data_IF_983144231030
#
_entry.id   IF_983144231030
#
_cell.length_a   1.000
_cell.length_b   1.000
_cell.length_c   1.000
_cell.angle_alpha   90.00
_cell.angle_beta   90.00
_cell.angle_gamma   90.00
#
_symmetry.space_group_name_H-M   'P 1'
#
loop_
_entity.id
_entity.type
_entity.pdbx_description
1 polymer ?
#
# COMPACT_ATOMS: atom_id res chain seq x y z
N UNK A 1 1.63 -6.56 18.62
CA UNK A 1 2.82 -6.35 17.70
C UNK A 1 2.66 -6.74 16.06
N UNK A 2 2.73 -5.95 15.30
CA UNK A 2 2.70 -6.04 13.99
C UNK A 2 4.09 -7.00 13.36
N UNK A 3 3.98 -7.80 12.35
CA UNK A 3 5.17 -8.10 11.94
C UNK A 3 5.33 -7.72 10.64
N UNK A 4 7.03 -6.72 10.57
CA UNK A 4 7.19 -6.03 9.70
C UNK A 4 8.60 -7.34 8.39
N UNK A 5 8.45 -7.09 7.33
CA UNK A 5 9.11 -8.13 6.37
C UNK A 5 8.21 -8.98 6.17
N UNK A 6 8.85 -10.07 5.58
CA UNK A 6 8.29 -11.34 5.31
C UNK A 6 7.83 -12.49 6.07
N UNK A 7 6.02 -12.71 5.95
CA UNK A 7 5.07 -13.51 6.56
C UNK A 7 5.99 -15.00 6.07
N UNK A 8 6.82 -16.21 7.47
CA UNK A 8 6.09 -17.41 6.81
C UNK A 8 7.33 -17.78 6.14
N UNK A 9 6.95 -18.31 4.96
CA UNK A 9 7.57 -18.70 3.41
C UNK A 9 7.53 -18.12 2.32
N UNK A 10 6.52 -17.34 2.52
CA UNK A 10 5.78 -16.75 1.12
C UNK A 10 6.66 -15.31 0.93
N UNK A 11 6.85 -15.37 -0.77
CA UNK A 11 7.96 -14.45 -1.62
C UNK A 11 7.35 -13.95 -2.48
N UNK A 12 8.20 -13.30 -3.18
CA UNK A 12 7.78 -12.35 -4.16
C UNK A 12 7.51 -13.36 -5.43
N UNK A 13 5.86 -12.97 -6.45
CA UNK A 13 5.55 -13.93 -7.14
C UNK A 13 4.49 -14.70 -6.44
N UNK A 14 4.34 -15.02 -4.78
CA UNK A 14 3.33 -15.67 -4.25
C UNK A 14 2.13 -14.84 -4.78
N UNK A 15 0.79 -15.99 -4.90
CA UNK A 15 -0.47 -15.45 -5.07
C UNK A 15 -0.91 -15.04 -4.19
N UNK A 16 -2.43 -14.69 -4.24
CA UNK A 16 -3.51 -15.21 -2.92
C UNK A 16 -4.67 -14.54 -3.83
N UNK A 17 -5.44 -15.64 -3.85
CA UNK A 17 -6.95 -15.95 -4.56
C UNK A 17 -8.11 -14.85 -3.96
N UNK A 18 -7.71 -13.90 -2.84
CA UNK A 18 -8.56 -12.79 -2.41
C UNK A 18 -8.12 -12.52 -1.13
N UNK A 19 -8.71 -10.95 -0.86
CA UNK A 19 -8.33 -10.22 0.68
C UNK A 19 -8.66 -11.28 1.87
N UNK A 20 -9.81 -12.42 1.73
CA UNK A 20 -9.51 -13.03 2.75
C UNK A 20 -8.67 -13.86 2.90
N UNK A 21 -7.79 -14.76 1.88
CA UNK A 21 -6.65 -15.36 1.68
C UNK A 21 -5.36 -14.31 2.20
N UNK A 22 -5.50 -13.35 2.00
CA UNK A 22 -4.25 -12.39 2.49
C UNK A 22 -4.10 -12.37 3.93
N UNK A 23 -5.37 -12.42 4.31
CA UNK A 23 -5.97 -11.65 5.77
C UNK A 23 -5.38 -13.42 6.43
N UNK A 24 -6.07 -14.27 5.98
CA UNK A 24 -6.09 -15.81 6.76
C UNK A 24 -4.16 -15.96 6.63
N UNK A 25 -3.59 -15.57 5.81
CA UNK A 25 -2.49 -16.04 5.99
C UNK A 25 -1.28 -14.84 6.78
N UNK A 26 -2.10 -14.04 6.95
CA UNK A 26 -1.41 -12.60 7.93
C UNK A 26 -0.43 -12.03 7.33
N UNK A 27 0.14 -11.95 5.96
CA UNK A 27 -0.20 -10.93 4.66
C UNK A 27 -0.13 -9.50 4.93
N UNK A 28 -1.22 -10.01 4.65
CA UNK A 28 -2.22 -8.23 4.98
C UNK A 28 -3.67 -8.45 5.62
N UNK A 29 -3.86 -8.42 6.38
CA UNK A 29 -4.65 -8.33 7.73
C UNK A 29 -6.62 -7.43 7.38
N UNK A 30 -6.12 -6.56 6.72
CA UNK A 30 -7.34 -5.64 6.56
C UNK A 30 -8.42 -6.57 5.48
N UNK A 31 -9.63 -6.78 5.65
CA UNK A 31 -9.88 -7.07 4.12
C UNK A 31 -10.72 -6.07 3.28
N UNK A 32 -10.64 -4.85 3.18
CA UNK A 32 -11.06 -3.90 2.77
C UNK A 32 -10.05 -2.68 2.54
N UNK A 33 -9.50 -2.21 3.76
CA UNK A 33 -8.38 -1.07 3.55
C UNK A 33 -6.83 -1.17 2.86
N UNK A 34 -6.83 -0.49 1.87
CA UNK A 34 -5.32 -0.47 1.35
C UNK A 34 -4.14 -1.19 1.88
N UNK A 35 -4.62 -0.35 2.83
CA UNK A 35 -2.81 -0.29 3.51
C UNK A 35 -3.01 -0.61 4.94
N UNK A 36 -2.53 -1.68 5.91
CA UNK A 36 -2.05 -2.12 7.08
C UNK A 36 -0.82 -1.42 7.81
N UNK A 37 -1.25 -0.51 8.55
CA UNK A 37 -0.89 0.14 9.65
C UNK A 37 -1.09 0.63 11.01
N UNK A 38 -0.33 1.28 11.62
CA UNK A 38 -0.82 2.26 12.67
C UNK A 38 0.32 3.10 12.77
N UNK A 39 -0.16 4.49 13.49
CA UNK A 39 0.89 5.63 14.11
C UNK A 39 1.90 5.34 14.82
N UNK A 40 1.39 4.57 15.76
CA UNK A 40 2.73 4.12 16.57
C UNK A 40 3.87 2.93 16.45
N UNK A 41 3.33 2.12 15.10
CA UNK A 41 4.55 1.11 14.84
C UNK A 41 4.67 1.39 13.55
N UNK A 42 3.55 2.30 12.42
CA UNK A 42 4.34 2.12 10.90
C UNK A 42 2.84 1.39 10.57
N UNK A 43 3.45 1.15 8.76
CA UNK A 43 2.75 0.57 7.88
C UNK A 43 3.49 -0.88 7.41
N UNK A 44 3.46 -1.69 7.64
CA UNK A 44 3.82 -3.10 7.69
C UNK A 44 2.94 -4.18 6.02
N UNK A 45 1.97 -3.39 5.74
CA UNK A 45 1.56 -3.85 4.05
C UNK A 45 0.67 -3.10 3.50
N UNK A 46 0.90 -3.26 1.87
CA UNK A 46 -0.04 -1.81 1.39
C UNK A 46 -0.47 -2.93 0.27
N UNK A 47 -2.28 -2.72 -0.41
CA UNK A 47 -2.23 -3.39 -1.73
C UNK A 47 -2.32 -2.57 -2.97
N UNK A 48 -1.66 -2.58 -4.14
CA UNK A 48 -1.88 -1.91 -5.45
C UNK A 48 -3.21 -2.40 -5.89
N UNK A 49 -3.95 -1.64 -5.83
CA UNK A 49 -5.48 -2.41 -6.55
C UNK A 49 -5.91 -0.94 -7.75
N UNK A 50 -4.95 -0.02 -8.54
CA UNK A 50 -5.67 0.90 -9.02
C UNK A 50 -6.89 1.98 -8.78
N UNK A 51 -6.97 1.70 -7.49
CA UNK A 51 -7.93 2.67 -7.28
C UNK A 51 -8.11 3.77 -6.90
N UNK A 52 -6.86 4.45 -6.30
CA UNK A 52 -6.31 6.12 -6.88
C UNK A 52 -5.86 6.14 -8.10
N UNK A 53 -6.53 7.87 -8.66
CA UNK A 53 -5.68 8.44 -9.86
C UNK A 53 -4.62 8.67 -10.07
N UNK A 54 -4.08 8.64 -8.34
CA UNK A 54 -3.02 9.18 -8.48
C UNK A 54 -1.73 8.47 -8.13
N UNK A 55 -2.14 7.28 -8.05
CA UNK A 55 -1.17 6.23 -8.08
C UNK A 55 -0.57 5.66 -9.24
N UNK A 56 1.06 5.40 -8.95
CA UNK A 56 1.91 5.10 -10.17
C UNK A 56 2.83 3.81 -9.65
N UNK A 57 2.55 3.02 -10.13
CA UNK A 57 3.49 1.43 -10.64
C UNK A 57 4.43 1.61 -11.30
N UNK A 58 6.19 2.08 -10.70
CA UNK A 58 6.78 1.11 -11.53
C UNK A 58 7.56 -0.01 -11.27
N UNK A 59 9.22 0.27 -11.46
CA UNK A 59 9.61 -0.89 -11.22
C UNK A 59 10.68 -0.30 -10.28
N UNK A 60 11.10 0.94 -10.26
CA UNK A 60 12.14 1.42 -9.39
C UNK A 60 11.62 2.11 -8.39
N UNK A 61 10.19 2.54 -8.45
CA UNK A 61 9.40 2.95 -7.71
C UNK A 61 7.67 3.21 -7.33
N UNK A 62 7.66 2.70 -6.47
CA UNK A 62 6.44 3.57 -6.24
C UNK A 62 5.45 4.82 -5.76
N UNK A 63 4.77 5.16 -6.46
CA UNK A 63 3.76 6.26 -5.64
C UNK A 63 2.59 5.87 -5.17
N UNK A 64 2.17 6.60 -3.93
CA UNK A 64 1.04 5.53 -3.15
C UNK A 64 0.52 6.78 -2.67
N UNK A 65 -0.96 7.15 -3.29
CA UNK A 65 -1.86 7.92 -2.95
C UNK A 65 -2.25 7.73 -1.80
N UNK A 66 -2.56 8.54 -1.08
CA UNK A 66 -3.40 8.49 0.60
C UNK A 66 -4.52 7.82 0.39
N UNK A 67 -4.87 7.52 1.89
CA UNK A 67 -6.19 7.62 2.02
C UNK A 67 -6.76 9.24 2.49
N UNK A 68 -8.59 8.81 2.34
CA UNK A 68 -9.61 10.12 2.59
C UNK A 68 -9.63 11.09 1.62
N UNK A 69 -10.99 12.10 1.53
CA UNK A 69 -10.90 12.91 0.84
C UNK A 69 -11.83 12.45 -0.41
N UNK A 70 -12.55 11.44 -0.62
CA UNK A 70 -12.71 10.21 -1.55
C UNK A 70 -14.53 10.56 -1.13
N UNK A 71 -15.56 10.25 -2.34
CA UNK A 71 -17.01 10.27 -2.36
C UNK A 71 -16.88 8.83 -1.92
N UNK A 72 -17.85 8.45 -1.58
CA UNK A 72 -18.09 6.53 -0.92
C UNK A 72 -18.57 5.69 -2.30
N UNK A 73 -19.40 6.79 -2.97
CA UNK A 73 -20.07 5.88 -3.74
C UNK A 73 -19.38 5.81 -5.32
N UNK A 74 -18.41 7.23 -5.82
CA UNK A 74 -17.63 7.05 -7.43
C UNK A 74 -16.48 6.76 -6.83
N UNK A 75 -16.10 6.55 -5.50
CA UNK A 75 -14.25 7.21 -5.19
C UNK A 75 -13.35 7.67 -5.97
N UNK A 76 -14.37 9.19 -5.94
CA UNK A 76 -13.78 10.02 -6.86
C UNK A 76 -12.92 11.17 -5.75
N UNK A 77 -11.95 11.77 -5.40
CA UNK A 77 -11.13 12.70 -4.60
C UNK A 77 -12.44 13.69 -4.67
N UNK A 78 -12.63 13.87 -3.76
CA UNK A 78 -14.10 15.17 -3.38
C UNK A 78 -13.59 16.19 -2.25
N UNK A 79 -12.37 16.53 -1.97
CA UNK A 79 -11.96 17.19 -0.47
C UNK A 79 -10.43 16.64 -0.70
N UNK A 80 -9.38 17.14 0.12
CA UNK A 80 -8.27 17.29 0.32
C UNK A 80 -7.94 16.75 1.87
N UNK A 81 -7.08 15.97 1.56
CA UNK A 81 -6.64 14.74 1.96
C UNK A 81 -6.01 15.01 3.35
N UNK A 82 -6.49 14.55 4.87
CA UNK A 82 -5.90 14.48 5.93
C UNK A 82 -4.76 13.71 6.60
N UNK A 83 -3.88 14.18 7.60
CA UNK A 83 -2.44 13.64 7.57
C UNK A 83 -3.10 12.67 9.05
N UNK A 84 -4.30 12.04 9.13
CA UNK A 84 -4.61 11.23 10.00
C UNK A 84 -4.60 9.26 9.49
N UNK A 85 -5.04 8.95 10.69
CA UNK A 85 -5.03 7.38 10.73
C UNK A 85 -4.09 6.82 9.95
N UNK A 86 -4.16 6.30 8.89
CA UNK A 86 -2.83 5.44 7.90
C UNK A 86 -2.38 6.31 7.36
N UNK A 87 -2.94 7.37 7.20
CA UNK A 87 -1.61 8.13 6.28
C UNK A 87 -0.61 8.86 7.11
N UNK A 88 -1.04 9.14 8.96
CA UNK A 88 0.17 9.64 9.51
C UNK A 88 0.70 7.47 9.92
N UNK A 89 0.55 6.81 9.75
CA UNK A 89 1.66 5.53 9.68
C UNK A 89 2.72 5.44 8.45
N UNK A 90 2.01 6.04 7.51
CA UNK A 90 3.64 6.43 6.39
C UNK A 90 4.26 7.06 6.95
N UNK A 91 4.13 7.79 7.97
CA UNK A 91 5.47 9.02 8.57
C UNK A 91 6.34 8.13 9.78
N UNK A 92 5.50 7.33 10.47
CA UNK A 92 6.24 6.67 11.37
C UNK A 92 7.16 5.07 10.41
N UNK A 93 7.08 5.12 8.69
CA UNK A 93 7.45 4.15 8.37
C UNK A 93 8.31 4.69 7.46
N UNK A 94 8.45 5.86 7.23
CA UNK A 94 9.45 6.80 6.65
C UNK A 94 10.83 7.50 7.99
N UNK A 95 10.30 7.08 9.35
CA UNK A 95 10.95 7.60 10.31
C UNK A 95 11.96 6.25 10.91
N UNK A 96 11.02 4.69 11.16
CA UNK A 96 12.02 3.83 10.57
C UNK A 96 12.26 2.90 10.03
N UNK A 97 12.25 2.90 8.28
CA UNK A 97 12.53 2.31 7.61
C UNK A 97 12.66 1.31 7.34
N UNK A 98 10.91 0.64 8.61
CA UNK A 98 10.95 -0.98 8.35
C UNK A 98 10.08 -1.44 7.32
N UNK A 99 10.63 -2.94 6.44
CA UNK A 99 10.09 -3.06 5.44
C UNK A 99 8.32 -2.90 5.18
N UNK A 100 7.73 -2.69 4.07
CA UNK A 100 6.28 -2.63 4.14
C UNK A 100 6.52 -3.92 2.84
N UNK A 101 5.30 -4.37 2.60
CA UNK A 101 5.08 -5.79 1.97
C UNK A 101 3.82 -4.69 1.18
N UNK A 102 4.32 -4.84 -0.11
CA UNK A 102 3.39 -4.78 -1.07
C UNK A 102 3.02 -5.53 -2.24
N UNK A 103 1.77 -6.16 -2.18
CA UNK A 103 0.68 -6.43 -2.81
C UNK A 103 0.34 -5.95 -3.84
N UNK A 104 -0.08 -6.76 -5.15
CA UNK A 104 -0.48 -6.38 -6.57
C UNK A 104 -1.57 -7.15 -6.76
N UNK A 105 -2.68 -5.95 -7.19
CA UNK A 105 -3.60 -6.72 -7.72
C UNK A 105 -3.84 -6.88 -9.19
N UNK A 106 -3.80 -8.46 -9.25
CA UNK A 106 -3.83 -8.84 -10.83
C UNK A 106 -4.58 -9.53 -10.89
N UNK A 107 -5.02 -9.67 -13.16
CA UNK A 107 -5.78 -10.26 -13.31
C UNK A 107 -5.34 -11.89 -13.90
N UNK A 108 -6.21 -12.80 -14.02
CA UNK A 108 -5.61 -14.06 -13.78
C UNK A 108 -6.32 -14.57 -15.39
N UNK A 109 -6.35 -15.63 -16.09
CA UNK A 109 -6.20 -15.98 -17.34
C UNK A 109 -7.38 -16.23 -17.99
N UNK A 110 -8.21 -16.90 -16.42
CA UNK A 110 -9.43 -17.40 -15.95
C UNK A 110 -10.55 -15.71 -16.20
N UNK A 111 -10.07 -14.78 -15.99
CA UNK A 111 -10.80 -13.65 -16.15
C UNK A 111 -11.15 -12.70 -14.74
N UNK A 112 -10.52 -13.68 -13.62
CA UNK A 112 -11.13 -13.64 -12.71
C UNK A 112 -9.71 -12.35 -11.84
N UNK A 113 -9.65 -12.11 -10.80
CA UNK A 113 -8.53 -11.46 -9.93
C UNK A 113 -7.65 -12.65 -8.84
N UNK A 114 -6.67 -11.81 -8.78
CA UNK A 114 -5.74 -12.87 -7.50
C UNK A 114 -4.86 -11.15 -6.84
N UNK A 115 -3.78 -11.40 -5.78
CA UNK A 115 -3.19 -10.83 -5.09
C UNK A 115 -1.53 -11.39 -5.30
N UNK A 116 -0.74 -11.03 -6.37
CA UNK A 116 0.76 -10.88 -5.88
C UNK A 116 1.20 -10.64 -5.07
N UNK A 117 1.87 -10.90 -4.05
CA UNK A 117 3.25 -10.43 -3.11
C UNK A 117 4.39 -10.13 -3.99
N UNK A 118 4.24 -8.99 -4.34
CA UNK A 118 5.80 -7.68 -5.08
C UNK A 118 7.06 -8.29 -4.40
N UNK A 119 7.12 -8.37 -3.63
CA UNK A 119 8.36 -7.90 -2.16
C UNK A 119 8.27 -6.98 -1.06
N UNK A 120 9.36 -6.56 -0.97
CA UNK A 120 9.45 -5.72 0.82
C UNK A 120 9.91 -4.53 -0.19
N UNK A 121 9.38 -3.47 0.47
CA UNK A 121 9.57 -1.63 0.13
C UNK A 121 9.96 -1.10 1.34
N UNK A 122 10.48 0.04 1.36
CA UNK A 122 10.61 1.00 2.03
C UNK A 122 9.77 2.47 1.69
N UNK A 123 9.45 2.58 2.39
CA UNK A 123 9.01 4.28 2.31
C UNK A 123 9.92 5.10 1.98
N UNK A 124 10.54 6.10 1.82
CA UNK A 124 11.04 7.09 0.97
C UNK A 124 11.48 8.27 0.80
N UNK A 125 10.16 9.14 1.00
CA UNK A 125 9.49 10.12 0.71
C UNK A 125 7.79 9.79 1.14
N UNK A 126 7.57 11.77 1.81
CA UNK A 126 5.95 11.89 1.98
C UNK A 126 5.95 13.15 1.50
N UNK A 127 4.85 13.36 0.60
CA UNK A 127 4.61 14.92 -0.21
C UNK A 127 3.06 15.23 0.33
N UNK A 128 2.82 16.46 0.56
CA UNK A 128 1.44 16.79 0.30
C UNK A 128 1.32 18.06 -1.03
N UNK A 129 0.74 16.93 -1.92
CA UNK A 129 0.29 17.68 -3.14
C UNK A 129 -0.70 18.00 -3.76
N UNK A 130 -0.95 18.86 -4.66
CA UNK A 130 -1.96 18.67 -5.82
C UNK A 130 -2.25 17.33 -6.42
N UNK A 131 -3.19 16.88 -6.18
CA UNK A 131 -3.45 15.79 -7.18
C UNK A 131 -4.17 16.06 -8.33
N UNK A 132 -4.40 14.83 -8.95
CA UNK A 132 -4.99 15.18 -10.54
C UNK A 132 -6.47 16.01 -10.41
N UNK A 133 -7.30 15.09 -9.65
CA UNK A 133 -8.73 16.05 -9.51
C UNK A 133 -8.80 17.11 -8.42
N UNK A 134 -7.69 18.04 -8.73
CA UNK A 134 -7.31 19.31 -7.92
C UNK A 134 -7.60 19.70 -6.71
N UNK A 135 -7.93 18.50 -5.43
CA UNK A 135 -7.57 18.87 -4.50
C UNK A 135 -5.73 17.92 -3.53
N UNK A 136 -5.78 18.37 -2.64
CA UNK A 136 -4.63 17.90 -2.11
C UNK A 136 -4.67 16.76 -1.62
N UNK A 137 -3.43 15.72 -1.77
CA UNK A 137 -3.67 14.60 -1.64
C UNK A 137 -1.77 14.24 -0.80
N UNK A 138 -1.86 13.25 0.17
CA UNK A 138 -0.60 12.80 0.72
C UNK A 138 -0.23 11.70 -0.24
N UNK A 139 0.74 11.92 -0.81
CA UNK A 139 1.59 11.17 -2.09
C UNK A 139 2.99 10.60 -1.25
N UNK A 140 2.72 9.07 -0.92
CA UNK A 140 4.27 8.74 -0.42
C UNK A 140 4.80 7.63 -1.39
N UNK A 141 6.18 8.02 -1.47
CA UNK A 141 7.14 7.13 -2.61
C UNK A 141 7.60 6.06 -1.78
N UNK A 142 7.38 4.68 -2.25
CA UNK A 142 8.28 3.23 -1.74
C UNK A 142 9.13 2.69 -3.08
N UNK A 143 10.37 2.42 -2.58
CA UNK A 143 11.13 2.33 -3.55
C UNK A 143 11.61 -0.10 -2.68
N UNK A 144 11.68 -0.83 -3.92
CA UNK A 144 12.18 -1.78 -3.38
C UNK A 144 13.20 -1.47 -2.10
N UNK A 145 13.12 -2.69 -1.41
CA UNK A 145 14.59 -3.27 -0.65
C UNK A 145 15.12 -4.00 -1.54
N UNK A 146 16.14 -3.90 -1.56
CA UNK A 146 17.40 -4.11 -2.79
C UNK A 146 17.74 -5.06 -1.85
N UNK A 147 18.11 -6.81 -1.96
CA UNK A 147 18.65 -7.42 -1.54
C UNK A 147 19.94 -7.42 -1.35
N UNK A 148 20.62 -7.59 -0.02
CA UNK A 148 22.09 -7.17 0.14
C UNK A 148 22.58 -8.08 -0.48
N UNK A 149 23.79 -8.25 -1.69
CA UNK A 149 24.30 -8.85 -2.85
C UNK A 149 25.49 -9.33 -1.83
#
# INVERSE_FOLDING_TARGET
MRVFGHIGTYRPGDTFASRLALSAAGVHRPLRAGVSGTPAEGVDSIVLAGQYEDDVFGEDQILYAGQGGRDAKTGRQVADQELTSRNRAFLQSLETQLPVRVLQKVDTEDGLSAYRYEGLYQVRDAQYVRGRSGFCIWLFTLRPLLADV
#
